data_IF_564476393854
#
_entry.id   IF_564476393854
#
_cell.length_a   1.000
_cell.length_b   1.000
_cell.length_c   1.000
_cell.angle_alpha   90.00
_cell.angle_beta   90.00
_cell.angle_gamma   90.00
#
_symmetry.space_group_name_H-M   'P 1'
#
loop_
_entity.id
_entity.type
_entity.pdbx_description
1 polymer ?
#
# COMPACT_ATOMS: atom_id res chain seq x y z
N UNK A 1 -9.30 -18.25 -57.77
CA UNK A 1 -8.53 -17.48 -57.12
C UNK A 1 -9.24 -17.44 -55.84
N UNK A 2 -8.69 -17.92 -54.50
CA UNK A 2 -9.36 -18.04 -53.21
C UNK A 2 -8.55 -16.99 -52.54
N UNK A 3 -9.92 -16.28 -51.96
CA UNK A 3 -9.02 -14.79 -51.07
C UNK A 3 -8.82 -15.46 -49.98
N UNK A 4 -7.36 -14.91 -49.40
CA UNK A 4 -7.02 -15.79 -48.15
C UNK A 4 -7.54 -14.48 -47.44
N UNK A 5 -8.84 -14.38 -46.62
CA UNK A 5 -9.13 -13.61 -45.49
C UNK A 5 -7.69 -13.68 -44.12
N UNK A 6 -6.66 -12.62 -44.20
CA UNK A 6 -5.95 -12.61 -43.14
C UNK A 6 -6.78 -12.12 -41.60
N UNK A 7 -7.06 -13.01 -40.73
CA UNK A 7 -7.61 -11.82 -39.52
C UNK A 7 -6.86 -11.53 -38.56
N UNK A 8 -6.44 -10.33 -38.67
CA UNK A 8 -5.74 -9.58 -37.64
C UNK A 8 -6.74 -9.65 -36.23
N UNK A 9 -5.87 -10.66 -35.33
CA UNK A 9 -5.94 -10.87 -33.79
C UNK A 9 -5.49 -9.63 -33.22
N UNK A 10 -6.24 -8.74 -33.03
CA UNK A 10 -5.77 -7.59 -32.34
C UNK A 10 -5.76 -8.23 -30.59
N UNK A 11 -4.39 -8.61 -29.91
CA UNK A 11 -4.46 -8.59 -28.77
C UNK A 11 -4.64 -7.39 -27.80
N UNK A 12 -5.77 -7.40 -27.45
CA UNK A 12 -5.94 -6.11 -26.66
C UNK A 12 -4.76 -6.45 -25.20
N UNK A 13 -4.00 -5.82 -25.24
CA UNK A 13 -3.31 -6.27 -23.73
C UNK A 13 -3.95 -4.65 -22.76
N UNK A 14 -4.64 -5.99 -21.99
CA UNK A 14 -5.54 -4.76 -21.02
C UNK A 14 -4.52 -4.21 -20.21
N UNK A 15 -4.27 -3.18 -19.69
CA UNK A 15 -2.98 -2.56 -18.52
C UNK A 15 -3.94 -2.89 -17.32
N UNK A 16 -3.82 -4.37 -16.85
CA UNK A 16 -4.33 -4.71 -15.51
C UNK A 16 -3.61 -4.22 -14.59
N UNK A 17 -3.95 -4.00 -13.51
CA UNK A 17 -3.30 -3.48 -11.98
C UNK A 17 -3.37 -5.33 -11.87
N UNK A 18 -1.47 -4.81 -10.84
CA UNK A 18 -0.84 -6.21 -10.52
C UNK A 18 -1.59 -6.97 -9.38
N UNK A 19 -1.88 -7.93 -9.35
CA UNK A 19 -2.37 -8.73 -7.93
C UNK A 19 -1.49 -9.17 -7.14
N UNK A 20 -0.02 -9.11 -7.49
CA UNK A 20 1.35 -9.54 -6.91
C UNK A 20 1.88 -8.29 -6.65
N UNK A 21 3.28 -8.25 -5.24
CA UNK A 21 4.09 -7.44 -5.41
C UNK A 21 5.14 -8.19 -6.06
N UNK A 22 6.00 -7.30 -6.95
CA UNK A 22 6.99 -8.06 -7.91
C UNK A 22 8.42 -8.41 -6.83
N UNK A 23 9.12 -9.62 -7.02
CA UNK A 23 10.52 -9.94 -6.02
C UNK A 23 11.28 -8.49 -5.95
N UNK A 24 11.75 -8.01 -6.61
CA UNK A 24 12.41 -6.52 -5.80
C UNK A 24 11.67 -5.76 -5.01
N UNK A 25 10.22 -5.08 -5.50
CA UNK A 25 9.41 -5.00 -4.40
C UNK A 25 9.54 -5.45 -2.78
N UNK A 26 9.08 -7.41 -3.04
CA UNK A 26 9.25 -7.76 -1.50
C UNK A 26 10.20 -8.05 -0.66
N UNK A 27 11.48 -7.72 -1.86
CA UNK A 27 13.00 -7.78 -0.82
C UNK A 27 13.26 -6.45 -0.57
N UNK A 28 12.55 -5.31 -0.72
CA UNK A 28 12.79 -3.72 -0.03
C UNK A 28 13.02 -3.86 1.06
N UNK A 29 14.21 -3.11 1.89
CA UNK A 29 14.09 -3.38 3.63
C UNK A 29 13.15 -1.77 3.44
N UNK A 30 12.35 -2.32 4.87
CA UNK A 30 11.97 -1.04 5.83
C UNK A 30 12.63 -1.02 7.28
N UNK A 31 12.65 0.25 7.21
CA UNK A 31 12.89 0.74 9.34
C UNK A 31 11.82 0.20 9.93
N UNK A 32 11.50 -0.80 10.86
CA UNK A 32 10.52 -0.78 11.97
C UNK A 32 11.01 0.30 12.99
N UNK A 33 9.56 0.35 13.69
CA UNK A 33 9.93 1.16 15.36
C UNK A 33 11.13 0.93 16.02
N UNK A 34 11.24 -0.58 16.56
CA UNK A 34 12.65 -1.29 16.71
C UNK A 34 14.09 -0.63 16.29
N UNK A 35 14.18 -0.09 14.68
CA UNK A 35 15.21 0.35 14.66
C UNK A 35 15.79 -0.60 13.79
N UNK A 36 14.52 -1.96 13.32
CA UNK A 36 15.36 -3.34 12.52
C UNK A 36 15.18 -3.00 11.37
N UNK A 37 15.78 -3.33 10.47
CA UNK A 37 15.40 -3.98 8.91
C UNK A 37 14.67 -5.03 8.22
N UNK A 38 13.68 -4.94 8.35
CA UNK A 38 12.45 -5.77 7.32
C UNK A 38 12.24 -5.74 6.03
N UNK A 39 12.22 -6.82 5.29
CA UNK A 39 11.97 -6.68 4.05
C UNK A 39 10.48 -6.57 4.15
N UNK A 40 10.40 -6.24 3.03
CA UNK A 40 8.37 -5.80 2.41
C UNK A 40 7.91 -6.96 2.47
N UNK A 41 8.71 -8.08 2.30
CA UNK A 41 7.96 -9.66 2.15
C UNK A 41 7.43 -10.15 3.64
N UNK A 42 8.86 -9.81 4.80
CA UNK A 42 8.29 -10.01 5.97
C UNK A 42 7.25 -9.07 6.86
N UNK A 43 6.97 -7.93 6.43
CA UNK A 43 5.78 -7.21 6.66
C UNK A 43 4.59 -8.08 6.10
N UNK A 44 4.50 -8.49 5.31
CA UNK A 44 3.31 -9.54 4.67
C UNK A 44 3.20 -10.96 5.54
N UNK A 45 3.58 -11.46 6.06
CA UNK A 45 4.41 -12.62 6.37
C UNK A 45 3.31 -12.00 7.66
N UNK A 46 3.96 -11.30 8.60
CA UNK A 46 3.46 -11.12 9.84
C UNK A 46 2.19 -11.02 9.92
N UNK A 47 1.41 -10.55 8.66
CA UNK A 47 -0.01 -10.73 8.31
C UNK A 47 -0.90 -11.86 7.73
N UNK A 48 0.00 -12.50 7.81
CA UNK A 48 -0.68 -14.09 6.52
C UNK A 48 -1.69 -14.53 6.97
N UNK A 49 -3.10 -14.52 6.69
CA UNK A 49 -4.05 -15.00 6.56
C UNK A 49 -5.33 -13.78 7.13
N UNK A 50 -4.88 -12.69 7.15
CA UNK A 50 -5.66 -11.62 7.53
C UNK A 50 -5.30 -10.49 6.01
N UNK A 51 -6.35 -9.58 6.13
CA UNK A 51 -6.46 -8.56 5.31
C UNK A 51 -5.80 -7.20 5.82
N UNK A 52 -5.10 -6.56 5.06
CA UNK A 52 -4.03 -5.62 5.68
C UNK A 52 -4.43 -4.75 4.52
N UNK A 53 -4.75 -2.90 4.84
CA UNK A 53 -4.80 -1.97 4.31
C UNK A 53 -3.05 -1.05 4.71
N UNK A 54 -2.55 -1.17 3.76
CA UNK A 54 -1.16 -0.49 3.66
C UNK A 54 -1.71 1.23 3.03
N UNK A 55 -0.97 2.00 4.15
CA UNK A 55 -1.18 3.15 3.89
C UNK A 55 0.35 4.20 3.62
N UNK A 56 0.87 4.91 2.64
CA UNK A 56 1.91 5.65 2.39
C UNK A 56 1.46 6.63 2.54
N UNK A 57 2.31 7.00 3.56
CA UNK A 57 1.92 8.29 3.83
C UNK A 57 3.43 9.39 4.24
N UNK A 58 2.92 10.80 4.90
CA UNK A 58 4.19 11.28 5.63
C UNK A 58 3.83 12.51 6.12
N UNK A 59 4.66 12.38 7.26
CA UNK A 59 3.90 14.00 8.65
C UNK A 59 4.54 15.17 7.90
N UNK A 60 4.53 15.65 6.62
CA UNK A 60 4.82 16.89 6.48
C UNK A 60 3.24 16.98 4.52
N UNK A 61 3.25 15.70 4.96
CA UNK A 61 1.93 15.32 3.77
C UNK A 61 0.75 16.19 4.34
N UNK A 62 0.21 17.47 3.58
CA UNK A 62 -1.46 17.71 4.57
C UNK A 62 -2.52 16.40 4.39
N UNK A 63 -2.88 16.65 3.06
CA UNK A 63 -3.79 15.28 2.38
C UNK A 63 -3.80 14.42 3.62
N UNK A 64 -2.43 13.58 3.70
CA UNK A 64 -2.31 12.14 4.49
C UNK A 64 -2.71 12.86 6.20
N UNK A 65 -2.88 14.08 6.49
CA UNK A 65 -3.22 14.79 7.86
C UNK A 65 -4.22 14.65 8.16
N UNK A 66 -4.91 15.36 7.07
CA UNK A 66 -6.24 15.98 7.48
C UNK A 66 -7.33 14.64 7.10
N UNK A 67 -7.18 13.80 6.71
CA UNK A 67 -8.00 12.54 6.18
C UNK A 67 -7.67 11.23 7.57
N UNK A 68 -6.85 11.79 8.62
CA UNK A 68 -6.84 10.78 9.59
C UNK A 68 -7.49 10.36 10.43
N UNK A 69 -8.82 11.67 10.75
CA UNK A 69 -10.39 10.87 11.27
C UNK A 69 -10.93 10.02 10.54
N UNK A 70 -11.09 10.48 9.18
CA UNK A 70 -11.42 8.92 8.54
C UNK A 70 -10.67 7.56 8.65
N UNK A 71 -9.55 8.02 8.43
CA UNK A 71 -8.99 6.47 8.60
C UNK A 71 -8.96 5.68 10.05
N UNK A 72 -9.08 6.47 11.32
CA UNK A 72 -9.55 5.96 12.37
C UNK A 72 -10.77 5.49 12.24
N UNK A 73 -12.19 6.08 11.90
CA UNK A 73 -13.35 5.63 11.70
C UNK A 73 -12.91 4.38 11.28
N UNK A 74 -12.42 3.96 9.92
CA UNK A 74 -12.12 2.71 9.36
C UNK A 74 -11.81 1.96 9.78
N UNK A 75 -11.05 1.99 10.70
CA UNK A 75 -10.04 0.95 11.26
C UNK A 75 -11.04 0.63 12.51
N UNK A 76 -11.61 1.55 13.36
CA UNK A 76 -13.18 1.27 14.69
C UNK A 76 -14.05 0.40 13.78
N UNK A 77 -14.45 0.48 12.58
CA UNK A 77 -15.39 -0.38 11.63
C UNK A 77 -14.93 -1.27 11.30
N UNK A 78 -13.73 -1.74 11.01
CA UNK A 78 -13.06 -2.36 10.35
C UNK A 78 -12.19 -3.72 11.85
N UNK A 79 -11.83 -4.10 12.82
CA UNK A 79 -11.40 -4.39 13.50
C UNK A 79 -10.39 -5.38 13.12
N UNK A 80 -11.00 -6.53 12.27
CA UNK A 80 -9.94 -7.62 11.81
C UNK A 80 -9.32 -7.12 10.47
N UNK A 81 -9.31 -5.88 10.24
CA UNK A 81 -7.97 -5.58 9.40
C UNK A 81 -6.62 -4.90 9.74
N UNK A 82 -5.73 -5.39 9.31
CA UNK A 82 -4.76 -4.85 10.05
C UNK A 82 -4.25 -3.42 9.05
N UNK A 83 -3.43 -2.47 9.95
CA UNK A 83 -3.43 -0.78 9.31
C UNK A 83 -1.59 -0.97 8.80
N UNK A 84 -0.92 -1.19 7.99
CA UNK A 84 0.16 -1.00 7.68
C UNK A 84 0.64 0.10 7.26
N UNK A 85 1.28 1.42 8.42
CA UNK A 85 1.84 2.40 7.57
C UNK A 85 3.20 3.06 7.17
N UNK A 86 3.81 3.15 6.08
CA UNK A 86 4.85 3.17 4.88
C UNK A 86 5.14 4.68 4.99
N UNK A 87 5.97 4.97 5.53
CA UNK A 87 6.47 6.79 5.55
C UNK A 87 7.74 6.90 4.60
N UNK A 88 7.20 8.23 3.77
CA UNK A 88 7.97 8.65 3.55
C UNK A 88 8.42 10.29 4.01
N UNK A 89 8.63 9.95 5.42
CA UNK A 89 9.47 10.73 5.73
C UNK A 89 10.57 11.12 6.06
N UNK A 90 11.50 12.23 5.72
CA UNK A 90 12.70 12.91 5.46
C UNK A 90 13.93 12.31 6.02
N UNK A 91 13.37 11.92 7.42
CA UNK A 91 13.75 11.46 8.60
C UNK A 91 13.30 10.54 9.63
N UNK A 92 14.01 9.43 10.34
CA UNK A 92 13.43 8.77 11.32
C UNK A 92 12.55 9.07 12.46
N UNK A 93 13.17 10.22 12.95
CA UNK A 93 12.65 10.90 14.32
C UNK A 93 11.70 11.58 13.92
N UNK A 94 11.86 12.36 12.49
CA UNK A 94 10.46 13.32 12.45
C UNK A 94 8.83 11.96 11.82
N UNK A 95 9.27 11.20 11.74
CA UNK A 95 8.40 10.26 11.57
C UNK A 95 7.89 9.62 12.69
N UNK A 96 8.68 9.22 13.26
CA UNK A 96 9.01 8.83 15.29
C UNK A 96 8.00 9.70 15.98
N UNK A 97 8.01 11.37 15.92
CA UNK A 97 7.50 11.88 16.15
C UNK A 97 6.18 12.33 15.88
N UNK A 98 6.04 12.03 14.44
CA UNK A 98 4.52 12.45 13.88
C UNK A 98 3.36 11.11 14.12
N UNK A 99 3.90 9.81 14.85
CA UNK A 99 3.13 8.87 14.94
C UNK A 99 2.97 8.81 16.07
N UNK A 100 3.49 9.60 17.24
CA UNK A 100 2.99 9.82 18.99
C UNK A 100 2.12 11.10 18.89
N UNK A 101 2.86 12.16 18.07
CA UNK A 101 1.60 13.41 18.30
C UNK A 101 0.05 13.14 17.48
N UNK A 102 0.28 12.25 16.31
CA UNK A 102 -1.09 11.86 15.73
C UNK A 102 -1.91 11.17 16.04
N UNK A 103 -1.02 10.26 17.00
CA UNK A 103 -1.87 9.04 17.58
C UNK A 103 -2.03 8.42 16.81
N UNK A 104 -0.87 7.42 15.02
CA UNK A 104 -1.70 6.96 14.51
C UNK A 104 -1.54 5.46 15.13
N UNK A 105 -2.53 4.74 15.36
CA UNK A 105 -2.15 2.93 15.54
C UNK A 105 -2.32 2.22 14.33
N UNK A 106 -1.33 1.09 14.35
CA UNK A 106 -1.21 -0.08 13.31
C UNK A 106 0.44 -0.20 13.19
N UNK A 107 0.80 -0.78 12.47
CA UNK A 107 2.62 -1.45 11.99
C UNK A 107 2.83 -0.17 11.44
N UNK A 108 4.11 1.02 11.59
CA UNK A 108 4.68 1.34 11.46
C UNK A 108 5.66 1.02 10.70
N UNK A 109 6.81 1.65 9.40
CA UNK A 109 7.97 1.35 8.73
C UNK A 109 8.06 2.43 8.02
N UNK A 110 9.53 2.45 8.03
CA UNK A 110 9.44 3.65 7.49
C UNK A 110 10.77 3.19 6.44
N UNK A 111 10.46 4.03 4.96
CA UNK A 111 10.69 3.30 3.52
C UNK A 111 12.20 4.35 3.29
N UNK A 112 13.12 3.78 3.54
CA UNK A 112 14.33 4.49 3.28
C UNK A 112 14.91 4.54 2.14
N UNK A 113 14.68 3.56 1.15
CA UNK A 113 15.02 4.50 -0.13
C UNK A 113 13.65 5.00 -0.90
N UNK A 114 12.75 5.10 -0.07
CA UNK A 114 11.28 5.68 -0.33
C UNK A 114 11.11 5.72 -1.87
N UNK A 115 10.75 6.77 -2.97
CA UNK A 115 10.26 6.55 -4.03
C UNK A 115 10.90 5.95 -4.89
N UNK A 116 11.88 5.73 -4.82
CA UNK A 116 13.39 5.60 -5.67
C UNK A 116 12.93 4.10 -5.34
N UNK A 117 12.95 3.08 -4.27
CA UNK A 117 13.36 2.04 -4.06
C UNK A 117 12.41 1.23 -4.74
N UNK A 118 12.61 -0.22 -5.04
CA UNK A 118 11.78 -0.92 -5.49
C UNK A 118 10.25 -0.95 -5.19
N UNK A 119 9.79 -0.83 -4.21
CA UNK A 119 8.72 -0.94 -3.86
C UNK A 119 7.76 0.31 -4.58
N UNK A 120 8.76 1.50 -4.43
CA UNK A 120 7.69 2.71 -4.97
C UNK A 120 7.92 2.64 -6.54
N UNK A 121 9.03 2.06 -6.84
CA UNK A 121 8.66 2.27 -8.17
C UNK A 121 7.83 0.85 -8.90
N UNK A 122 7.66 -0.10 -7.96
CA UNK A 122 6.94 -1.01 -8.25
C UNK A 122 5.16 -0.15 -8.18
N UNK A 123 4.90 0.25 -6.95
CA UNK A 123 3.33 1.31 -7.32
C UNK A 123 3.47 2.57 -7.90
N UNK A 124 4.72 2.71 -8.75
CA UNK A 124 4.35 4.14 -9.13
C UNK A 124 3.97 5.54 -8.37
N UNK A 125 5.09 5.72 -6.81
CA UNK A 125 4.33 6.22 -6.23
C UNK A 125 4.91 8.00 -6.55
N UNK A 126 4.31 8.20 -7.04
CA UNK A 126 4.65 10.18 -7.25
C UNK A 126 3.77 10.81 -6.09
N UNK A 127 2.27 10.15 -5.85
CA UNK A 127 1.56 10.96 -4.63
C UNK A 127 1.17 10.02 -3.11
N UNK A 128 1.06 10.81 -2.75
CA UNK A 128 0.68 10.40 -1.19
C UNK A 128 -0.78 11.56 -1.17
N UNK A 129 -1.88 10.67 -0.24
CA UNK A 129 -1.38 9.42 0.81
C UNK A 129 -1.60 8.44 -0.72
N UNK A 130 -1.54 6.84 -0.54
CA UNK A 130 -1.47 6.25 -1.39
C UNK A 130 -2.03 4.86 -0.62
N UNK A 131 -3.14 4.32 -1.30
CA UNK A 131 -3.92 3.21 -0.96
C UNK A 131 -3.98 2.10 -1.31
N UNK A 132 -3.21 1.08 -0.54
CA UNK A 132 -3.16 -0.73 -1.32
C UNK A 132 -3.90 -1.57 -0.19
N UNK A 133 -4.61 -2.55 -1.10
CA UNK A 133 -5.36 -3.54 -0.04
C UNK A 133 -4.60 -4.61 -0.14
N UNK A 134 -4.63 -5.31 0.32
CA UNK A 134 -4.14 -7.13 0.58
C UNK A 134 -4.70 -7.99 1.33
N UNK A 135 -5.32 -8.98 0.32
CA UNK A 135 -6.73 -9.59 1.10
C UNK A 135 -5.42 -10.83 2.16
N UNK A 136 -6.30 -11.87 2.65
CA UNK A 136 -5.05 -12.77 3.19
C UNK A 136 -4.84 -14.36 2.79
N UNK A 137 -4.98 -14.11 1.05
CA UNK A 137 -3.74 -14.62 0.63
C UNK A 137 -2.32 -13.96 0.17
N UNK A 138 -2.19 -12.82 0.55
CA UNK A 138 -1.11 -11.97 0.08
C UNK A 138 -1.35 -11.38 -1.47
N UNK A 139 -2.42 -11.17 -1.79
CA UNK A 139 -3.21 -10.77 -2.90
C UNK A 139 -3.81 -9.13 -3.01
N UNK A 140 -2.69 -8.66 -4.16
CA UNK A 140 -3.39 -7.33 -4.33
C UNK A 140 -4.85 -7.11 -4.48
N UNK A 141 -5.80 -6.36 -4.26
CA UNK A 141 -7.29 -6.38 -4.17
C UNK A 141 -7.72 -5.03 -4.65
N UNK A 142 -6.75 -3.92 -3.93
CA UNK A 142 -7.05 -2.10 -4.46
C UNK A 142 -5.32 -2.30 -4.68
N UNK A 143 -5.65 -1.20 -6.00
CA UNK A 143 -3.96 -1.07 -6.51
C UNK A 143 -4.58 0.80 -6.68
N UNK A 144 -3.26 1.65 -6.12
CA UNK A 144 -3.35 3.16 -6.41
C UNK A 144 -4.52 4.29 -6.23
N UNK A 145 -5.25 3.60 -4.58
CA UNK A 145 -6.14 4.16 -4.30
C UNK A 145 -5.77 6.01 -3.58
N UNK A 146 -5.94 7.02 -3.47
CA UNK A 146 -5.30 8.32 -2.92
C UNK A 146 -6.50 8.93 -2.23
N UNK A 147 -7.66 8.39 -1.74
CA UNK A 147 -8.77 8.81 -0.99
C UNK A 147 -8.64 7.93 -0.48
N UNK A 148 -9.11 7.79 0.93
CA UNK A 148 -9.37 6.74 1.87
C UNK A 148 -11.23 6.79 1.82
N UNK A 149 -11.71 7.71 1.26
CA UNK A 149 -13.31 7.82 1.35
C UNK A 149 -13.27 7.34 0.24
N UNK A 150 -12.58 6.56 -0.77
CA UNK A 150 -13.21 5.53 -2.02
C UNK A 150 -13.93 4.21 -1.35
N UNK A 151 -14.78 4.38 -2.14
CA UNK A 151 -15.73 3.06 -2.07
C UNK A 151 -15.43 2.08 -2.09
N UNK A 152 -14.08 1.95 -2.96
CA UNK A 152 -13.80 0.97 -3.58
C UNK A 152 -12.81 0.09 -2.08
N UNK A 153 -12.02 1.10 -1.47
CA UNK A 153 -11.50 0.52 -0.62
C UNK A 153 -12.36 -0.14 0.42
N UNK A 154 -13.52 0.25 1.10
CA UNK A 154 -14.50 -0.69 1.77
C UNK A 154 -15.02 -1.72 0.95
N UNK A 155 -15.25 -2.03 -0.64
CA UNK A 155 -15.39 -3.26 -1.29
C UNK A 155 -14.40 -4.19 -1.36
N UNK A 156 -13.29 -3.45 -1.04
CA UNK A 156 -12.04 -4.87 -0.99
C UNK A 156 -12.06 -5.37 0.41
N UNK A 157 -12.23 -4.30 1.42
CA UNK A 157 -12.15 -4.79 3.20
C UNK A 157 -13.11 -5.60 3.28
N UNK A 158 -14.53 -5.91 2.45
CA UNK A 158 -15.58 -6.59 3.13
C UNK A 158 -14.98 -8.16 2.64
N UNK A 159 -15.28 -8.84 4.29
CA UNK A 159 -14.87 -10.06 4.42
C UNK A 159 -16.22 -10.76 3.72
N UNK A 160 -15.62 -11.61 2.89
CA UNK A 160 -16.30 -12.07 2.34
C UNK A 160 -17.40 -13.33 3.15
#
# INVERSE_FOLDING_TARGET
MKQLRIVFLFLIIGCQSPNRFSKEALNEKFVSIAKQDVTFQNILLKHQGKKILIDIWASWCRDCVVTLPELKKLQQENPTVHFVFLSLDKSKERWMKAIDRLKIKGDHYYMAEGKKGAFGKFLRLWWIPRYVVVDEFGEITLFKVTKITDKNILKALKIK
#
